data_IF_445427994934
#
_entry.id   IF_445427994934
#
_cell.length_a   1.000
_cell.length_b   1.000
_cell.length_c   1.000
_cell.angle_alpha   90.00
_cell.angle_beta   90.00
_cell.angle_gamma   90.00
#
_symmetry.space_group_name_H-M   'P 1'
#
loop_
_entity.id
_entity.type
_entity.pdbx_description
1 polymer ?
#
# COMPACT_ATOMS: atom_id res chain seq x y z
N UNK A 1 -4.45 20.02 -2.84
CA UNK A 1 -3.03 19.02 -2.61
C UNK A 1 -3.74 17.49 -1.47
N UNK A 2 -3.49 16.26 -1.83
CA UNK A 2 -3.98 15.15 -1.08
C UNK A 2 -2.74 15.27 0.44
N UNK A 3 -3.36 15.14 1.41
CA UNK A 3 -2.57 15.00 2.63
C UNK A 3 -1.81 14.00 2.65
N UNK A 4 -0.88 14.03 3.36
CA UNK A 4 -0.57 12.41 4.07
C UNK A 4 -1.44 11.51 4.49
N UNK A 5 -2.84 11.50 5.42
CA UNK A 5 -3.51 10.73 5.50
C UNK A 5 -4.59 10.21 4.73
N UNK A 6 -4.24 10.97 3.46
CA UNK A 6 -5.06 10.50 2.15
C UNK A 6 -4.75 9.29 1.36
N UNK A 7 -2.82 9.87 1.16
CA UNK A 7 -2.17 8.93 0.60
C UNK A 7 -2.30 7.61 1.30
N UNK A 8 -1.66 7.68 2.56
CA UNK A 8 -1.95 6.36 3.30
C UNK A 8 -2.99 5.60 3.44
N UNK A 9 -3.95 6.03 3.45
CA UNK A 9 -5.47 5.48 3.07
C UNK A 9 -5.37 5.09 1.63
N UNK A 10 -5.08 5.52 0.69
CA UNK A 10 -4.97 5.14 -0.55
C UNK A 10 -4.08 3.80 -0.73
N UNK A 11 -2.59 3.81 -0.07
CA UNK A 11 -1.92 2.93 0.08
C UNK A 11 -2.76 1.36 0.70
N UNK A 12 -3.18 2.01 1.87
CA UNK A 12 -4.19 0.62 2.67
C UNK A 12 -4.68 -0.04 2.01
N UNK A 13 -5.97 0.78 0.89
CA UNK A 13 -6.83 0.35 0.05
C UNK A 13 -6.26 -0.23 -0.91
N UNK A 14 -5.20 0.38 -1.64
CA UNK A 14 -5.08 -0.42 -2.71
C UNK A 14 -4.28 -2.29 -2.21
N UNK A 15 -3.99 -1.97 -1.28
CA UNK A 15 -3.28 -3.39 -0.99
C UNK A 15 -4.08 -4.34 -0.77
N UNK A 16 -4.83 -4.05 -0.01
CA UNK A 16 -5.99 -4.90 0.62
C UNK A 16 -6.92 -5.55 -0.79
N UNK A 17 -7.37 -4.14 -1.64
CA UNK A 17 -8.39 -4.92 -2.52
C UNK A 17 -6.96 -5.66 -3.86
N UNK A 18 -6.16 -5.36 -3.96
CA UNK A 18 -5.25 -6.54 -4.63
C UNK A 18 -5.29 -7.70 -3.61
N UNK A 19 -4.94 -7.79 -2.52
CA UNK A 19 -5.06 -9.34 -1.70
C UNK A 19 -6.22 -9.45 -2.09
N UNK A 20 -7.71 -8.92 -2.14
CA UNK A 20 -8.71 -9.67 -1.75
C UNK A 20 -9.00 -10.06 -3.59
N UNK A 21 -8.20 -9.77 -4.87
CA UNK A 21 -8.49 -9.57 -6.14
C UNK A 21 -9.91 -8.72 -6.43
N UNK A 22 -9.97 -7.49 -5.62
CA UNK A 22 -10.89 -6.69 -6.09
C UNK A 22 -10.57 -5.30 -6.63
N UNK A 23 -8.74 -5.28 -6.67
CA UNK A 23 -8.59 -3.84 -7.29
C UNK A 23 -8.64 -4.04 -8.95
N UNK A 24 -9.02 -2.74 -9.58
CA UNK A 24 -9.00 -2.71 -10.52
C UNK A 24 -7.81 -3.37 -11.51
N UNK A 25 -7.81 -3.29 -12.68
CA UNK A 25 -6.57 -4.52 -13.59
C UNK A 25 -5.56 -3.89 -13.63
N UNK A 26 -5.46 -2.09 -13.60
CA UNK A 26 -4.17 -1.83 -13.43
C UNK A 26 -3.68 -0.94 -11.84
N UNK A 27 -5.03 -1.55 -11.08
CA UNK A 27 -4.28 -0.45 -9.87
C UNK A 27 -3.15 -0.60 -9.02
N UNK A 28 -2.76 -2.04 -9.10
CA UNK A 28 -1.59 -2.60 -8.54
C UNK A 28 -0.56 -1.90 -9.19
N UNK A 29 -0.50 -2.12 -10.35
CA UNK A 29 0.84 -1.93 -11.86
C UNK A 29 1.03 -0.19 -11.16
N UNK A 30 -0.26 0.79 -11.55
CA UNK A 30 -0.32 1.90 -11.41
C UNK A 30 0.67 2.23 -9.70
N UNK A 31 0.06 1.79 -8.59
CA UNK A 31 0.33 2.13 -7.18
C UNK A 31 2.04 1.65 -7.35
N UNK A 32 2.33 0.28 -7.81
CA UNK A 32 3.78 -0.13 -7.44
C UNK A 32 4.72 0.90 -8.46
N UNK A 33 4.25 1.45 -9.88
CA UNK A 33 4.95 2.06 -10.37
C UNK A 33 5.24 3.87 -10.37
N UNK A 34 4.26 4.34 -9.53
CA UNK A 34 4.39 5.33 -9.26
C UNK A 34 4.82 6.21 -8.30
N UNK A 35 5.72 7.14 -8.06
CA UNK A 35 6.44 7.21 -6.94
C UNK A 35 5.19 8.03 -5.91
N UNK A 36 5.02 8.39 -4.49
CA UNK A 36 4.35 9.00 -3.91
C UNK A 36 5.01 10.27 -3.38
N UNK A 37 4.10 11.28 -3.69
CA UNK A 37 5.03 12.56 -2.76
C UNK A 37 5.60 12.45 -1.01
N UNK A 38 4.75 11.88 -0.33
CA UNK A 38 4.76 11.34 0.54
C UNK A 38 5.73 10.26 0.75
N UNK A 39 7.10 10.23 1.56
CA UNK A 39 8.08 9.53 1.93
C UNK A 39 7.94 8.50 2.66
N UNK A 40 7.25 8.83 3.59
CA UNK A 40 6.27 7.69 4.42
C UNK A 40 5.71 6.84 3.76
N UNK A 41 4.83 7.08 3.25
CA UNK A 41 4.00 6.12 2.38
C UNK A 41 4.42 5.57 0.94
N UNK A 42 5.35 6.48 0.63
CA UNK A 42 6.01 5.74 -0.51
C UNK A 42 7.23 4.45 -0.19
N UNK A 43 7.64 4.99 1.05
CA UNK A 43 8.24 3.46 1.75
C UNK A 43 7.57 2.45 1.79
N UNK A 44 5.92 2.22 1.89
CA UNK A 44 5.47 1.37 1.77
C UNK A 44 4.99 0.97 0.57
N UNK A 45 4.92 1.68 -0.61
CA UNK A 45 4.75 1.75 -1.73
C UNK A 45 5.68 0.76 -2.21
N UNK A 46 7.30 1.22 -1.62
CA UNK A 46 8.48 0.88 -2.41
C UNK A 46 8.56 -1.07 -1.63
N UNK A 47 8.02 -0.85 -0.82
CA UNK A 47 8.33 -1.88 -0.13
C UNK A 47 6.99 -3.26 -0.54
N UNK A 48 5.67 -3.27 -0.74
CA UNK A 48 4.99 -3.39 -1.66
C UNK A 48 5.68 -4.10 -3.25
N UNK A 49 6.16 -3.18 -4.04
CA UNK A 49 6.51 -3.20 -5.18
C UNK A 49 7.83 -4.41 -5.08
N UNK A 50 8.36 -5.04 -4.04
CA UNK A 50 9.21 -5.44 -3.62
C UNK A 50 8.72 -7.23 -3.68
N UNK A 51 7.59 -7.30 -3.37
CA UNK A 51 7.12 -8.56 -3.00
C UNK A 51 7.19 -9.43 -4.30
N UNK A 52 7.52 -10.62 -4.35
CA UNK A 52 7.18 -11.40 -5.71
C UNK A 52 6.20 -11.68 -6.31
N UNK A 53 5.31 -12.09 -7.34
CA UNK A 53 4.31 -12.64 -8.34
C UNK A 53 4.71 -13.56 -8.63
N UNK A 54 3.42 -14.76 -8.46
CA UNK A 54 2.54 -14.82 -7.86
C UNK A 54 2.90 -14.54 -6.11
N UNK A 55 2.17 -13.83 -5.08
CA UNK A 55 1.82 -13.81 -4.42
C UNK A 55 1.87 -14.58 -3.23
N UNK A 56 3.07 -15.24 -2.67
CA UNK A 56 2.86 -16.54 -1.51
C UNK A 56 2.46 -15.64 -0.50
N UNK A 57 2.52 -17.17 0.79
CA UNK A 57 2.06 -17.12 2.32
C UNK A 57 2.55 -15.74 2.73
N UNK A 58 4.39 -15.95 2.40
CA UNK A 58 4.92 -14.56 3.01
C UNK A 58 4.73 -13.46 2.47
N UNK A 59 4.70 -12.94 0.93
CA UNK A 59 4.00 -11.82 0.68
C UNK A 59 2.44 -11.21 1.29
N UNK A 60 1.93 -12.33 1.06
CA UNK A 60 0.83 -12.01 1.49
C UNK A 60 0.73 -11.30 3.02
N UNK A 61 1.60 -12.11 3.85
CA UNK A 61 1.52 -11.20 5.27
C UNK A 61 2.17 -9.91 5.55
N UNK A 62 3.80 -9.46 4.44
CA UNK A 62 4.17 -8.71 3.91
C UNK A 62 3.01 -7.78 4.14
N UNK A 63 2.21 -7.63 2.82
CA UNK A 63 1.42 -6.47 2.35
C UNK A 63 0.10 -6.64 3.34
N UNK A 64 -0.15 -7.64 4.08
CA UNK A 64 -1.12 -7.19 5.33
C UNK A 64 -0.36 -5.88 6.00
N UNK A 65 0.96 -6.52 6.79
CA UNK A 65 1.23 -5.14 7.37
C UNK A 65 1.80 -3.82 6.80
N UNK A 66 2.15 -4.03 5.91
CA UNK A 66 2.42 -3.00 5.05
C UNK A 66 0.62 -1.94 5.42
N UNK A 67 -0.46 -2.56 4.40
CA UNK A 67 -1.85 -1.83 5.13
C UNK A 67 -2.13 -1.34 6.18
N UNK A 68 -1.59 -2.42 7.11
CA UNK A 68 -1.96 -1.63 9.05
C UNK A 68 -1.33 -0.55 9.17
N UNK A 69 0.13 -0.43 8.86
CA UNK A 69 1.59 0.87 8.54
C UNK A 69 0.39 2.02 7.97
N UNK A 70 -0.09 1.51 6.66
CA UNK A 70 -0.40 2.84 6.02
C UNK A 70 -1.68 3.22 6.94
N UNK A 71 -2.78 2.50 7.40
CA UNK A 71 -3.83 2.60 8.00
C UNK A 71 -3.80 3.52 9.34
N UNK A 72 -2.75 3.39 9.81
CA UNK A 72 -2.55 3.51 11.71
C UNK A 72 -1.78 5.27 11.12
N UNK A 73 -0.87 5.61 9.29
CA UNK A 73 -0.38 6.60 9.31
C UNK A 73 -1.95 7.58 8.99
N UNK A 74 -3.05 6.84 8.27
CA UNK A 74 -4.22 7.85 7.83
C UNK A 74 -5.03 8.26 8.83
N UNK A 75 -5.04 6.87 10.41
CA UNK A 75 -5.75 6.89 11.29
C UNK A 75 -4.97 8.60 12.16
N UNK A 76 -3.83 9.30 12.09
CA UNK A 76 -3.08 9.67 12.79
C UNK A 76 -2.35 9.27 13.98
N UNK A 77 -2.60 7.65 14.03
CA UNK A 77 -1.86 6.93 15.06
C UNK A 77 -0.19 6.52 14.80
N UNK A 78 0.51 7.79 14.46
CA UNK A 78 1.56 7.36 14.55
C UNK A 78 2.29 7.95 16.08
N UNK A 79 2.33 6.79 17.15
CA UNK A 79 2.92 7.21 18.62
C UNK A 79 4.55 7.17 18.13
#
# INVERSE_FOLDING_TARGET
>A
MKTQQDKAAYAAGVIRTFLDETCGPYDWDDFTSCSLRDPLVDSIRLRASGVDLPVDADGQRELLALADEADRIATGNGS
#
